data_IF_493726556383
#
_entry.id   IF_493726556383
#
_cell.length_a   1.000
_cell.length_b   1.000
_cell.length_c   1.000
_cell.angle_alpha   90.00
_cell.angle_beta   90.00
_cell.angle_gamma   90.00
#
_symmetry.space_group_name_H-M   'P 1'
#
loop_
_entity.id
_entity.type
_entity.pdbx_description
1 polymer ?
#
# COMPACT_ATOMS: atom_id res chain seq x y z
N UNK A 1 23.60 19.13 14.98
CA UNK A 1 22.22 19.11 16.16
C UNK A 1 21.03 18.83 15.28
N UNK A 2 20.60 17.82 14.88
CA UNK A 2 19.09 18.03 13.95
C UNK A 2 18.02 18.67 14.41
N UNK A 3 17.25 19.33 14.07
CA UNK A 3 16.02 20.53 14.60
C UNK A 3 14.76 19.01 14.92
N UNK A 4 14.23 18.92 15.81
CA UNK A 4 13.08 18.32 15.97
C UNK A 4 11.85 18.30 15.02
N UNK A 5 11.48 17.38 14.58
CA UNK A 5 10.32 17.72 13.78
C UNK A 5 8.48 17.44 13.83
N UNK A 6 8.55 17.31 15.30
CA UNK A 6 7.37 17.04 16.14
C UNK A 6 5.79 17.86 15.30
N UNK A 7 6.54 19.06 14.61
CA UNK A 7 5.17 19.86 14.35
C UNK A 7 5.14 19.89 12.21
N UNK A 8 5.68 18.63 12.04
CA UNK A 8 5.80 18.73 10.60
C UNK A 8 4.89 17.41 10.19
N UNK A 9 3.78 18.25 9.33
CA UNK A 9 2.92 16.80 8.10
C UNK A 9 3.57 16.18 7.14
N UNK A 10 3.81 14.75 7.24
CA UNK A 10 4.10 14.25 5.47
C UNK A 10 2.78 14.08 4.63
N UNK A 11 3.30 14.76 3.83
CA UNK A 11 2.51 14.41 2.85
C UNK A 11 3.06 13.23 1.78
N UNK A 12 2.37 12.55 1.61
CA UNK A 12 2.65 11.52 0.34
C UNK A 12 1.24 11.27 -0.72
N UNK A 13 2.31 10.97 -1.82
CA UNK A 13 0.41 10.67 -2.88
C UNK A 13 1.39 8.92 -3.02
N UNK A 14 0.85 8.66 -3.35
CA UNK A 14 0.97 7.49 -2.83
C UNK A 14 -0.18 6.33 -4.24
N UNK A 15 0.42 5.80 -5.29
CA UNK A 15 -0.49 5.17 -6.44
C UNK A 15 -0.72 3.44 -6.13
N UNK A 16 -2.05 3.33 -6.08
CA UNK A 16 -2.49 1.71 -5.87
C UNK A 16 -2.73 1.20 -7.29
N UNK A 17 -2.45 0.24 -7.83
CA UNK A 17 -2.65 -0.41 -8.34
C UNK A 17 -3.70 -1.72 -8.64
N UNK A 18 -4.26 -1.92 -9.30
CA UNK A 18 -5.36 -2.67 -9.21
C UNK A 18 -4.85 -4.10 -9.21
N UNK A 19 -5.02 -5.14 -8.00
CA UNK A 19 -4.65 -6.20 -7.51
C UNK A 19 -3.91 -7.09 -8.30
N UNK A 20 -2.84 -7.01 -8.78
CA UNK A 20 -2.55 -8.53 -9.83
C UNK A 20 -2.28 -9.67 -8.77
N UNK A 21 -3.86 -10.47 -8.36
CA UNK A 21 -3.97 -11.36 -8.06
C UNK A 21 -3.12 -12.26 -7.92
N UNK A 22 -2.02 -11.93 -6.41
CA UNK A 22 -0.69 -13.02 -6.44
C UNK A 22 -1.06 -14.21 -5.55
N UNK A 23 -2.53 -14.56 -5.33
CA UNK A 23 -2.47 -15.48 -4.65
C UNK A 23 -1.93 -16.91 -5.21
N UNK A 24 -1.84 -17.32 -4.43
CA UNK A 24 -1.03 -18.28 -4.51
C UNK A 24 -1.51 -19.42 -4.77
N UNK A 25 -2.19 -20.11 -6.11
CA UNK A 25 -2.70 -21.58 -6.04
C UNK A 25 -2.06 -22.85 -5.50
N UNK A 26 -2.31 -23.62 -4.86
CA UNK A 26 -2.40 -25.09 -5.13
C UNK A 26 -3.16 -25.63 -5.98
N UNK A 27 -2.22 -26.38 -6.82
CA UNK A 27 -2.77 -27.13 -8.32
C UNK A 27 -2.94 -28.78 -7.65
N UNK A 28 -4.04 -29.10 -8.19
CA UNK A 28 -3.83 -30.55 -8.02
C UNK A 28 -3.37 -31.46 -9.59
N UNK A 29 -2.91 -32.79 -9.23
CA UNK A 29 -2.78 -33.24 -10.21
C UNK A 29 -4.06 -33.67 -11.20
N UNK A 30 -3.90 -32.90 -12.49
CA UNK A 30 -4.61 -33.26 -13.51
C UNK A 30 -6.02 -31.71 -13.74
N UNK A 31 -5.05 -30.43 -12.61
CA UNK A 31 -5.64 -29.06 -12.97
C UNK A 31 -5.27 -28.14 -13.94
N UNK A 32 -5.66 -27.58 -14.46
CA UNK A 32 -5.04 -26.31 -15.42
C UNK A 32 -4.40 -25.27 -14.65
N UNK A 33 -3.43 -24.60 -14.87
CA UNK A 33 -2.84 -23.72 -14.12
C UNK A 33 -3.59 -22.33 -14.68
N UNK A 34 -4.08 -21.19 -13.86
CA UNK A 34 -5.13 -19.89 -14.26
C UNK A 34 -4.48 -19.28 -14.59
N UNK A 35 -4.38 -18.98 -16.14
CA UNK A 35 -3.92 -17.95 -17.00
C UNK A 35 -3.71 -16.74 -15.77
N UNK A 36 -1.80 -16.78 -15.66
CA UNK A 36 -2.00 -15.25 -14.56
C UNK A 36 -1.56 -14.13 -15.92
N UNK A 37 -2.90 -13.29 -16.00
CA UNK A 37 -3.02 -11.96 -16.70
C UNK A 37 -2.19 -11.24 -15.80
N UNK A 38 -0.55 -11.09 -16.49
CA UNK A 38 0.05 -10.31 -15.83
C UNK A 38 0.00 -8.86 -17.08
N UNK A 39 -0.53 -8.24 -16.92
CA UNK A 39 -0.12 -6.93 -17.58
C UNK A 39 0.82 -6.04 -16.92
N UNK A 40 1.50 -5.45 -17.76
CA UNK A 40 2.52 -4.85 -17.58
C UNK A 40 2.13 -3.54 -16.28
N UNK A 41 2.75 -2.94 -15.59
CA UNK A 41 2.73 -1.99 -14.59
C UNK A 41 1.92 -0.64 -15.20
N UNK A 42 1.97 0.09 -16.57
CA UNK A 42 1.31 0.36 -17.41
C UNK A 42 0.34 0.71 -18.29
N UNK A 43 -0.30 -0.43 -18.01
CA UNK A 43 -1.38 -1.19 -18.48
C UNK A 43 -2.44 -1.38 -16.97
N UNK A 44 -1.82 -1.85 -16.12
CA UNK A 44 -3.18 -2.12 -14.57
C UNK A 44 -3.87 -0.50 -14.62
N UNK A 45 -4.86 -0.77 -14.29
CA UNK A 45 -6.04 0.24 -13.97
C UNK A 45 -5.14 1.02 -12.39
N UNK A 46 -4.62 2.36 -12.37
CA UNK A 46 -4.26 2.79 -11.28
C UNK A 46 -5.00 3.71 -10.30
N UNK A 47 -5.38 3.40 -8.95
CA UNK A 47 -6.00 4.79 -8.32
C UNK A 47 -4.74 5.57 -7.66
N UNK A 48 -4.36 7.08 -7.78
CA UNK A 48 -3.43 8.19 -6.78
C UNK A 48 -4.47 7.67 -5.22
N UNK A 49 -3.98 8.21 -4.90
CA UNK A 49 -4.44 8.67 -3.34
C UNK A 49 -3.50 9.67 -2.69
N UNK A 50 -4.16 10.62 -2.03
CA UNK A 50 -3.02 11.42 -1.10
C UNK A 50 -3.42 11.08 0.22
N UNK A 51 -2.42 10.97 1.37
CA UNK A 51 -2.31 10.73 2.45
C UNK A 51 -1.21 11.63 3.34
N UNK A 52 -1.70 11.90 4.39
CA UNK A 52 -0.76 12.85 5.08
C UNK A 52 -0.90 12.14 6.75
N UNK A 53 0.31 11.74 7.48
CA UNK A 53 0.78 11.75 8.52
C UNK A 53 0.49 12.72 9.64
N UNK A 54 0.19 12.88 10.18
CA UNK A 54 0.54 13.77 11.88
C UNK A 54 1.67 13.38 12.50
N UNK A 55 2.05 14.26 13.87
CA UNK A 55 2.62 13.66 14.48
C UNK A 55 1.33 12.89 15.91
N UNK A 56 2.05 12.10 16.36
CA UNK A 56 1.19 11.35 17.48
C UNK A 56 1.06 11.53 18.52
N UNK A 57 -0.06 12.38 18.94
CA UNK A 57 -0.52 12.80 20.14
C UNK A 57 -0.24 11.99 21.51
N UNK A 58 0.51 12.16 22.78
CA UNK A 58 0.52 10.94 23.31
C UNK A 58 -0.87 11.40 24.48
N UNK A 59 -2.02 10.46 24.91
CA UNK A 59 -2.56 10.86 25.59
C UNK A 59 -1.77 10.80 27.08
N UNK A 60 -2.65 11.65 28.03
CA UNK A 60 -1.84 11.79 29.13
C UNK A 60 -3.29 10.56 29.80
N UNK A 61 -2.68 10.13 30.28
CA UNK A 61 -3.34 9.45 31.17
C UNK A 61 -3.57 9.92 32.69
N UNK A 62 -4.37 10.50 33.03
CA UNK A 62 -4.44 11.42 33.94
C UNK A 62 -4.33 9.99 35.25
N UNK A 63 -3.78 10.20 36.60
CA UNK A 63 -3.78 9.64 37.68
C UNK A 63 -4.98 10.15 38.69
#
# INVERSE_FOLDING_TARGET
MFEPMYDMVHVDEKCFYEDVNMRSYLLFVGETALQRSRRSKNHVPMCSGASSIGPTQKREVGR
#
